data_IF_646660617182
#
_entry.id   IF_646660617182
#
_cell.length_a   1.000
_cell.length_b   1.000
_cell.length_c   1.000
_cell.angle_alpha   90.00
_cell.angle_beta   90.00
_cell.angle_gamma   90.00
#
_symmetry.space_group_name_H-M   'P 1'
#
loop_
_entity.id
_entity.type
_entity.pdbx_description
1 polymer ?
#
# COMPACT_ATOMS: atom_id res chain seq x y z
N UNK A 1 -26.92 -26.01 45.57
CA UNK A 1 -26.91 -25.09 44.09
C UNK A 1 -27.64 -23.90 43.92
N UNK A 2 -26.90 -23.07 44.19
CA UNK A 2 -27.69 -21.66 44.79
C UNK A 2 -27.86 -20.42 42.90
N UNK A 3 -29.22 -20.75 42.49
CA UNK A 3 -29.78 -20.09 41.34
C UNK A 3 -29.58 -18.67 41.58
N UNK A 4 -28.02 -18.27 40.92
CA UNK A 4 -28.16 -16.57 40.50
C UNK A 4 -28.72 -16.32 39.46
N UNK A 5 -30.11 -15.45 40.28
CA UNK A 5 -30.97 -15.13 39.13
C UNK A 5 -30.61 -13.82 38.30
N UNK A 6 -30.75 -14.13 37.04
CA UNK A 6 -30.46 -13.44 36.32
C UNK A 6 -30.44 -11.67 36.47
N UNK A 7 -31.60 -11.56 36.91
CA UNK A 7 -32.06 -10.28 37.53
C UNK A 7 -30.57 -9.73 39.21
N UNK A 8 -29.86 -10.28 39.37
CA UNK A 8 -28.91 -9.93 39.94
C UNK A 8 -27.78 -9.63 39.22
N UNK A 9 -27.24 -10.34 38.32
CA UNK A 9 -26.62 -10.19 37.46
C UNK A 9 -26.78 -8.63 36.52
N UNK A 10 -27.67 -8.74 36.23
CA UNK A 10 -28.01 -7.37 35.35
C UNK A 10 -28.01 -5.94 36.24
N UNK A 11 -28.59 -5.84 37.46
CA UNK A 11 -28.29 -5.08 38.37
C UNK A 11 -27.14 -4.85 38.95
N UNK A 12 -25.86 -5.81 38.96
CA UNK A 12 -24.63 -5.71 39.15
C UNK A 12 -23.72 -4.61 37.62
N UNK A 13 -23.98 -5.30 36.57
CA UNK A 13 -23.79 -4.93 35.66
C UNK A 13 -24.68 -3.22 35.37
N UNK A 14 -25.55 -2.90 35.34
CA UNK A 14 -26.29 -1.90 35.13
C UNK A 14 -25.63 -1.06 36.63
N UNK A 15 -24.90 -1.22 37.60
CA UNK A 15 -24.51 -0.38 38.68
C UNK A 15 -23.04 -0.43 38.42
N UNK A 16 -22.81 -1.07 37.86
CA UNK A 16 -20.62 -1.25 37.11
C UNK A 16 -20.81 0.49 35.79
N UNK A 17 -21.61 0.02 35.45
CA UNK A 17 -21.98 1.29 34.35
C UNK A 17 -22.22 2.37 34.75
N UNK A 18 -22.93 2.54 35.29
CA UNK A 18 -23.44 4.01 36.10
C UNK A 18 -22.08 4.81 37.20
N UNK A 19 -21.51 3.62 37.38
CA UNK A 19 -20.14 3.83 38.38
C UNK A 19 -18.99 4.22 37.09
N UNK A 20 -18.75 3.89 35.82
CA UNK A 20 -18.26 4.02 35.01
C UNK A 20 -18.27 5.09 34.02
N UNK A 21 -19.50 5.75 33.94
CA UNK A 21 -20.19 6.77 33.37
C UNK A 21 -19.89 7.76 34.28
N UNK A 22 -20.14 7.54 36.08
CA UNK A 22 -20.06 8.75 36.93
C UNK A 22 -18.50 8.98 37.42
N UNK A 23 -17.93 8.81 36.93
CA UNK A 23 -16.06 8.48 37.07
C UNK A 23 -15.49 9.81 36.19
N UNK A 24 -16.50 9.87 34.62
CA UNK A 24 -15.98 10.72 33.07
C UNK A 24 -16.16 11.94 33.97
N UNK A 25 -16.58 12.47 34.71
CA UNK A 25 -16.78 14.04 34.77
C UNK A 25 -17.12 14.12 36.23
N UNK A 26 -15.78 14.94 36.40
CA UNK A 26 -15.11 16.01 37.23
C UNK A 26 -13.46 16.47 36.91
N UNK A 27 -12.76 16.51 35.77
CA UNK A 27 -11.76 17.58 35.38
C UNK A 27 -11.85 18.55 35.49
N UNK A 28 -11.64 19.44 36.74
CA UNK A 28 -11.74 20.80 37.49
C UNK A 28 -10.40 21.17 35.59
N UNK A 29 -10.70 21.60 34.70
CA UNK A 29 -10.12 22.46 34.06
C UNK A 29 -9.91 23.66 34.36
N UNK A 30 -8.84 23.83 35.49
CA UNK A 30 -7.69 24.70 36.07
C UNK A 30 -7.20 25.50 34.84
N UNK A 31 -8.33 26.38 34.43
CA UNK A 31 -7.94 27.62 33.27
C UNK A 31 -6.37 27.65 33.69
N UNK A 32 -5.56 27.13 33.03
CA UNK A 32 -4.04 27.64 32.81
C UNK A 32 -4.19 29.21 32.41
N UNK A 33 -3.57 30.11 33.06
CA UNK A 33 -3.46 31.37 33.15
C UNK A 33 -2.75 31.95 31.93
N UNK A 34 -2.50 31.46 30.96
CA UNK A 34 -1.46 31.59 29.42
C UNK A 34 -2.38 31.15 28.21
N UNK A 35 -3.30 30.51 28.78
CA UNK A 35 -3.88 29.54 27.51
C UNK A 35 -3.33 27.95 27.18
N UNK A 36 -3.80 27.47 25.52
CA UNK A 36 -3.41 26.37 25.16
C UNK A 36 -2.50 26.97 23.93
N UNK A 37 -1.32 25.94 23.83
CA UNK A 37 -0.65 26.14 22.63
C UNK A 37 -0.40 25.08 21.83
N UNK A 38 -1.15 24.32 20.55
CA UNK A 38 -1.30 23.23 20.16
C UNK A 38 0.30 23.21 19.03
N UNK A 39 1.27 22.10 19.17
CA UNK A 39 2.11 21.77 18.40
C UNK A 39 1.61 20.82 17.04
N UNK A 40 1.51 21.04 16.19
CA UNK A 40 1.62 20.23 15.19
C UNK A 40 2.69 20.20 14.45
N UNK A 41 2.86 18.39 14.64
CA UNK A 41 4.49 17.71 13.93
C UNK A 41 4.02 17.70 12.28
N UNK A 42 4.78 18.23 11.42
CA UNK A 42 4.64 18.36 10.06
C UNK A 42 6.11 17.90 9.34
N UNK A 43 6.03 16.47 9.38
CA UNK A 43 7.17 16.26 8.58
C UNK A 43 6.90 15.05 6.93
N UNK A 44 7.74 15.32 6.51
CA UNK A 44 7.45 14.83 4.38
C UNK A 44 7.43 16.03 3.77
N UNK A 45 6.92 15.17 2.86
CA UNK A 45 6.60 15.90 1.99
C UNK A 45 4.86 16.30 1.94
N UNK A 46 5.23 17.86 1.23
CA UNK A 46 3.93 18.03 1.04
C UNK A 46 3.03 17.94 0.41
N UNK A 47 1.44 17.28 0.58
CA UNK A 47 0.99 16.75 -0.31
C UNK A 47 -0.44 17.13 0.03
N UNK A 48 -1.66 16.57 -0.46
CA UNK A 48 -3.21 16.68 0.06
C UNK A 48 -3.07 16.59 1.55
N UNK A 49 -2.70 15.62 2.16
CA UNK A 49 -3.16 14.98 3.19
C UNK A 49 -2.07 15.88 4.35
N UNK A 50 -1.45 16.22 4.17
CA UNK A 50 -0.65 17.58 4.94
C UNK A 50 -0.95 18.74 4.65
N UNK A 51 -1.79 18.95 3.86
CA UNK A 51 -2.89 20.47 3.70
C UNK A 51 -4.59 20.30 4.57
N UNK A 52 -4.99 19.04 4.15
CA UNK A 52 -5.84 18.96 4.94
C UNK A 52 -5.40 18.67 6.29
N UNK A 53 -4.28 17.96 7.22
CA UNK A 53 -4.45 17.69 8.61
C UNK A 53 -3.90 19.70 9.17
N UNK A 54 -3.17 20.15 8.20
CA UNK A 54 -2.92 21.95 9.14
C UNK A 54 -4.07 22.30 9.31
N UNK A 55 -5.18 22.61 8.01
CA UNK A 55 -6.41 22.89 7.81
C UNK A 55 -7.24 22.79 8.83
N UNK A 56 -7.85 21.13 9.57
CA UNK A 56 -8.06 20.78 10.17
C UNK A 56 -7.58 21.20 11.78
N UNK A 57 -6.39 21.20 12.38
CA UNK A 57 -6.04 21.37 13.19
C UNK A 57 -6.13 22.74 13.36
N UNK A 58 -5.86 23.89 12.64
CA UNK A 58 -5.85 25.07 12.75
C UNK A 58 -7.58 25.55 13.33
N UNK A 59 -8.14 25.16 12.58
CA UNK A 59 -10.02 25.41 12.41
C UNK A 59 -10.15 24.54 13.73
N UNK A 60 -9.84 23.25 14.28
CA UNK A 60 -10.01 22.77 15.86
C UNK A 60 -9.56 23.91 16.58
N UNK A 61 -8.27 23.98 16.32
CA UNK A 61 -7.39 24.93 17.59
C UNK A 61 -8.18 26.41 17.87
N UNK A 62 -8.87 26.87 16.74
CA UNK A 62 -9.39 28.17 16.52
C UNK A 62 -10.65 27.92 17.20
N UNK A 63 -11.48 26.65 17.15
CA UNK A 63 -12.85 26.40 17.68
C UNK A 63 -12.48 26.26 19.03
N UNK A 64 -11.01 25.48 20.13
CA UNK A 64 -10.86 25.43 21.08
C UNK A 64 -10.46 26.79 21.81
N UNK A 65 -10.04 27.75 21.24
CA UNK A 65 -9.44 29.63 21.78
C UNK A 65 -8.31 29.28 22.06
N UNK A 66 -7.19 28.45 21.25
CA UNK A 66 -5.87 28.24 21.59
C UNK A 66 -5.55 29.55 21.17
N UNK A 67 -4.38 29.27 22.40
CA UNK A 67 -3.36 31.17 22.46
C UNK A 67 -2.66 31.02 21.53
N UNK A 68 -1.97 29.94 20.95
CA UNK A 68 -1.39 30.23 19.45
C UNK A 68 -1.08 28.38 18.48
N UNK A 69 -0.39 28.27 17.31
CA UNK A 69 -0.24 27.16 17.15
C UNK A 69 1.13 27.13 16.22
N UNK A 70 1.53 26.29 17.10
CA UNK A 70 3.37 26.08 16.52
C UNK A 70 3.02 24.88 15.78
N UNK A 71 3.39 25.05 14.00
CA UNK A 71 4.09 24.05 13.20
C UNK A 71 5.29 23.40 13.36
N UNK A 72 5.64 22.66 13.32
CA UNK A 72 7.05 22.03 13.53
C UNK A 72 7.36 21.49 12.26
N UNK A 73 8.07 22.12 11.51
CA UNK A 73 8.00 21.72 9.92
C UNK A 73 9.67 21.27 9.57
N UNK A 74 9.47 19.76 8.91
CA UNK A 74 10.23 19.39 8.02
C UNK A 74 10.26 18.75 7.11
N UNK A 75 10.56 19.45 5.86
CA UNK A 75 9.91 18.60 4.54
C UNK A 75 11.02 19.21 3.24
N UNK A 76 11.07 18.67 2.65
CA UNK A 76 11.86 18.78 1.31
C UNK A 76 10.81 19.89 0.23
N UNK A 77 9.63 19.62 0.46
CA UNK A 77 8.43 20.80 -0.38
C UNK A 77 7.62 19.55 -1.00
N UNK A 78 7.20 19.92 -2.07
CA UNK A 78 6.00 19.09 -2.36
C UNK A 78 4.97 19.69 -3.85
N UNK A 79 3.95 19.66 -3.68
CA UNK A 79 2.72 19.85 -4.33
C UNK A 79 2.78 21.43 -4.18
N UNK A 80 2.89 22.26 -5.11
CA UNK A 80 2.04 23.30 -5.65
C UNK A 80 0.85 23.68 -5.03
N UNK A 81 0.16 22.96 -5.81
CA UNK A 81 -1.52 22.95 -4.82
C UNK A 81 -1.25 23.35 -3.59
N UNK A 82 -1.00 21.92 -3.20
CA UNK A 82 -1.08 21.38 -1.39
C UNK A 82 0.01 22.76 -0.66
N UNK A 83 0.53 23.15 -1.27
CA UNK A 83 1.23 24.52 -1.10
C UNK A 83 0.34 25.72 -0.62
N UNK A 84 -0.13 26.29 -1.80
CA UNK A 84 -1.39 27.15 -2.01
C UNK A 84 -2.10 27.19 -0.83
N UNK A 85 -2.64 26.07 -1.17
CA UNK A 85 -3.74 25.87 0.59
C UNK A 85 -2.90 25.55 1.60
N UNK A 86 -2.01 25.19 1.85
CA UNK A 86 -1.65 25.53 3.41
C UNK A 86 -1.13 26.98 3.73
N UNK A 87 -0.64 27.41 2.58
CA UNK A 87 -0.56 29.30 2.39
C UNK A 87 -1.95 29.93 2.65
N UNK A 88 -2.49 29.81 2.34
CA UNK A 88 -4.08 30.53 2.27
C UNK A 88 -5.05 29.53 3.67
N UNK A 89 -4.32 28.36 4.14
CA UNK A 89 -5.24 28.58 5.50
C UNK A 89 -4.31 28.99 7.02
N UNK A 90 -2.60 29.26 6.54
CA UNK A 90 -2.03 30.15 7.53
C UNK A 90 -2.55 31.85 7.29
N UNK A 91 -2.43 32.17 6.56
CA UNK A 91 -2.85 33.41 5.94
C UNK A 91 -4.43 34.19 6.70
N UNK A 92 -5.28 33.49 6.05
CA UNK A 92 -6.81 33.22 6.70
C UNK A 92 -6.74 33.27 8.24
N UNK A 93 -6.10 32.77 9.12
CA UNK A 93 -5.91 31.84 10.51
C UNK A 93 -6.41 33.06 11.37
N UNK A 94 -7.36 32.98 12.20
CA UNK A 94 -7.77 33.57 13.36
C UNK A 94 -6.72 33.55 14.40
N UNK A 95 -6.09 32.52 14.58
CA UNK A 95 -5.54 32.72 15.76
C UNK A 95 -3.55 32.41 15.16
N UNK A 96 -2.78 33.03 15.93
CA UNK A 96 -1.51 33.14 15.91
C UNK A 96 -0.97 31.89 15.31
N UNK A 97 0.08 31.97 14.16
CA UNK A 97 0.63 30.75 13.56
C UNK A 97 2.03 30.89 13.84
N UNK A 98 2.56 30.07 14.24
CA UNK A 98 4.45 29.75 14.44
C UNK A 98 4.67 28.75 13.63
N UNK A 99 5.92 29.05 12.88
CA UNK A 99 6.19 28.08 12.10
C UNK A 99 7.81 27.68 12.70
N UNK A 100 8.17 26.64 13.22
CA UNK A 100 9.33 26.50 13.48
C UNK A 100 9.94 25.35 12.64
N UNK A 101 11.04 25.11 11.80
CA UNK A 101 11.64 24.52 11.09
C UNK A 101 12.42 23.55 12.37
N UNK A 102 12.23 22.22 12.39
CA UNK A 102 13.12 21.28 13.25
C UNK A 102 12.94 20.12 12.75
N UNK A 103 13.71 19.24 13.36
CA UNK A 103 14.26 19.13 14.18
C UNK A 103 16.05 19.26 14.07
N UNK A 104 16.80 19.55 14.76
CA UNK A 104 18.22 20.57 14.63
C UNK A 104 18.82 19.68 12.89
N UNK A 105 19.46 20.41 12.22
CA UNK A 105 19.64 19.37 10.65
C UNK A 105 18.29 19.29 9.36
N UNK A 106 17.25 19.81 10.31
CA UNK A 106 15.90 19.41 9.49
C UNK A 106 16.03 20.36 8.59
N UNK A 107 14.83 20.86 7.70
CA UNK A 107 15.22 21.81 6.54
C UNK A 107 13.76 22.03 6.49
N UNK A 108 13.10 23.27 5.46
CA UNK A 108 12.17 23.79 5.11
C UNK A 108 12.49 24.51 3.39
N UNK A 109 12.41 23.21 2.45
CA UNK A 109 12.90 23.45 1.29
C UNK A 109 11.20 23.79 -0.22
N UNK A 110 11.82 24.65 -0.49
CA UNK A 110 10.87 24.52 -1.96
C UNK A 110 9.32 24.93 -1.19
N UNK A 111 8.39 24.15 -1.35
CA UNK A 111 7.01 24.53 -0.70
C UNK A 111 7.31 24.79 1.14
N UNK A 112 8.03 24.44 1.72
CA UNK A 112 8.42 24.56 3.20
C UNK A 112 8.88 26.45 3.40
N UNK A 113 9.44 26.54 2.27
CA UNK A 113 10.04 28.12 2.24
C UNK A 113 8.62 29.02 2.10
N UNK A 114 7.47 28.44 1.46
CA UNK A 114 6.46 29.51 1.14
C UNK A 114 5.40 29.39 2.54
N UNK A 115 5.26 28.19 3.38
CA UNK A 115 4.58 28.02 4.59
C UNK A 115 5.57 28.75 5.32
N UNK A 116 6.70 28.64 5.22
CA UNK A 116 7.43 29.13 6.81
C UNK A 116 7.20 30.53 6.49
N UNK A 117 7.64 31.02 5.43
CA UNK A 117 7.40 32.56 5.13
C UNK A 117 5.50 33.29 5.70
N UNK A 118 4.78 32.48 5.49
CA UNK A 118 3.62 32.74 5.45
C UNK A 118 3.03 33.13 7.20
N UNK A 119 3.77 32.40 7.82
CA UNK A 119 3.23 32.39 9.36
C UNK A 119 3.74 33.71 10.05
N UNK A 120 2.87 33.83 10.87
CA UNK A 120 3.17 35.20 11.56
C UNK A 120 4.51 35.53 12.36
N UNK A 121 4.81 34.19 12.97
CA UNK A 121 6.39 34.11 13.76
C UNK A 121 7.08 32.86 12.83
N UNK A 122 8.18 33.06 12.28
CA UNK A 122 9.16 32.07 11.73
C UNK A 122 10.70 31.77 12.90
N UNK A 123 10.66 30.41 13.09
CA UNK A 123 11.82 30.01 13.66
C UNK A 123 12.96 28.84 13.05
N UNK A 124 13.99 28.94 13.55
CA UNK A 124 14.51 27.44 12.56
C UNK A 124 15.27 27.40 14.17
N UNK A 125 15.56 26.07 13.88
CA UNK A 125 16.67 25.54 15.50
C UNK A 125 17.88 25.28 14.55
N UNK A 126 18.65 25.29 15.19
CA UNK A 126 20.19 25.46 14.67
C UNK A 126 20.63 24.41 13.88
N UNK A 127 21.26 24.50 12.72
CA UNK A 127 21.85 23.46 11.64
C UNK A 127 20.42 23.43 10.61
N UNK A 128 19.31 24.08 10.89
CA UNK A 128 18.21 23.94 9.50
C UNK A 128 18.76 24.79 8.80
N UNK A 129 18.20 24.54 7.31
CA UNK A 129 18.01 25.22 6.49
C UNK A 129 17.05 25.57 5.63
N UNK A 130 16.48 26.71 5.00
CA UNK A 130 15.17 27.68 4.22
C UNK A 130 16.08 27.88 2.93
N UNK A 131 14.77 27.61 1.75
CA UNK A 131 15.34 28.08 0.21
C UNK A 131 15.09 26.94 -0.58
N UNK A 132 15.37 27.05 -1.76
CA UNK A 132 15.73 26.11 -3.28
C UNK A 132 13.85 26.03 -3.41
N UNK A 133 13.77 26.76 -3.65
CA UNK A 133 12.26 26.95 -3.91
C UNK A 133 11.71 27.01 -5.40
N UNK A 134 12.51 27.03 -6.28
CA UNK A 134 12.35 27.01 -8.24
C UNK A 134 11.20 25.87 -8.33
N UNK A 135 9.99 26.03 -8.72
CA UNK A 135 9.39 25.23 -9.52
C UNK A 135 10.19 24.39 -10.11
N UNK A 136 10.02 23.20 -10.17
CA UNK A 136 9.99 21.80 -10.75
C UNK A 136 9.53 20.90 -11.25
N UNK A 137 9.57 20.13 -12.37
CA UNK A 137 8.79 18.78 -13.04
C UNK A 137 8.96 17.98 -11.24
N UNK A 138 8.15 17.08 -11.13
CA UNK A 138 8.14 16.01 -10.41
C UNK A 138 9.18 15.00 -10.62
N UNK A 139 10.06 15.08 -11.27
CA UNK A 139 11.53 13.82 -11.51
C UNK A 139 12.46 14.96 -11.18
N UNK A 140 12.01 15.79 -11.00
CA UNK A 140 13.69 16.61 -11.09
C UNK A 140 13.69 17.97 -11.91
N UNK A 141 13.64 17.68 -13.28
CA UNK A 141 13.62 18.36 -14.41
C UNK A 141 13.31 19.77 -14.41
N UNK A 142 14.02 20.17 -15.23
CA UNK A 142 13.24 21.89 -15.29
C UNK A 142 12.12 22.11 -16.18
N UNK A 143 10.37 22.91 -15.47
CA UNK A 143 10.05 22.93 -16.44
C UNK A 143 10.06 23.74 -17.62
N UNK A 144 9.95 23.18 -18.62
CA UNK A 144 10.66 24.14 -20.20
C UNK A 144 9.52 24.90 -20.98
N UNK A 145 9.76 25.88 -21.58
CA UNK A 145 8.73 26.85 -22.29
C UNK A 145 8.29 27.82 -21.53
N UNK A 146 7.00 28.11 -22.79
CA UNK A 146 6.15 29.25 -22.09
C UNK A 146 5.49 28.73 -20.63
N UNK A 147 5.20 27.39 -20.61
CA UNK A 147 4.83 26.88 -19.22
C UNK A 147 5.49 26.94 -18.40
N UNK A 148 6.91 26.86 -18.04
CA UNK A 148 7.76 27.02 -17.04
C UNK A 148 8.12 28.56 -16.91
N UNK A 149 8.23 29.51 -17.79
CA UNK A 149 7.95 30.94 -17.61
C UNK A 149 6.69 31.22 -16.60
N UNK A 150 5.39 30.89 -16.77
CA UNK A 150 4.15 31.09 -16.38
C UNK A 150 3.88 30.94 -14.67
N UNK A 151 4.09 29.46 -14.77
CA UNK A 151 4.68 28.71 -13.31
C UNK A 151 5.65 29.64 -12.23
N UNK A 152 7.02 29.83 -13.05
CA UNK A 152 8.20 30.93 -12.21
C UNK A 152 7.53 32.49 -11.96
N UNK A 153 6.78 32.86 -12.86
CA UNK A 153 6.12 34.46 -12.38
C UNK A 153 5.29 34.22 -11.34
N UNK A 154 4.49 32.97 -11.67
CA UNK A 154 3.15 33.07 -10.17
C UNK A 154 4.04 32.70 -9.14
N UNK A 155 5.03 31.73 -8.89
CA UNK A 155 5.70 31.53 -8.18
C UNK A 155 6.49 32.78 -7.07
N UNK A 156 7.05 33.62 -8.26
CA UNK A 156 7.62 35.00 -7.44
C UNK A 156 6.27 36.14 -7.31
N UNK A 157 5.39 35.93 -7.86
CA UNK A 157 4.25 37.32 -7.53
C UNK A 157 3.44 36.38 -6.16
N UNK A 158 3.69 35.30 -6.17
CA UNK A 158 3.24 34.55 -4.53
C UNK A 158 3.80 34.74 -3.57
N UNK A 159 4.96 34.34 -3.57
CA UNK A 159 6.24 34.50 -2.77
C UNK A 159 6.64 36.07 -2.09
N UNK A 160 6.69 37.09 -3.30
CA UNK A 160 6.73 38.07 -2.77
C UNK A 160 5.26 38.68 -1.99
N UNK A 161 4.51 38.18 -2.37
CA UNK A 161 2.94 38.88 -1.63
C UNK A 161 2.98 38.35 -0.04
N UNK A 162 3.09 37.26 0.12
CA UNK A 162 2.94 36.39 1.57
C UNK A 162 4.60 37.26 2.04
N UNK A 163 5.76 37.53 1.55
CA UNK A 163 6.89 38.29 2.16
C UNK A 163 6.59 39.45 2.68
N UNK A 164 5.98 40.36 1.65
CA UNK A 164 4.89 41.71 1.76
C UNK A 164 4.28 41.59 3.05
N UNK A 165 3.23 40.75 3.29
CA UNK A 165 2.11 40.57 3.71
C UNK A 165 2.81 40.39 5.64
N UNK A 166 3.69 39.68 5.48
CA UNK A 166 4.62 39.05 6.62
C UNK A 166 5.76 39.79 6.85
N UNK A 167 6.17 41.35 6.85
CA UNK A 167 7.52 42.21 6.72
C UNK A 167 8.78 41.43 6.53
N UNK A 168 8.81 40.46 5.65
CA UNK A 168 9.52 39.20 5.48
C UNK A 168 10.88 40.11 4.42
N UNK A 169 12.09 39.93 4.18
CA UNK A 169 12.56 39.87 3.15
C UNK A 169 12.37 39.45 1.54
N UNK A 170 11.81 40.40 0.97
CA UNK A 170 11.45 40.23 -0.41
C UNK A 170 12.40 40.18 -1.54
N UNK A 171 13.47 40.37 -1.22
CA UNK A 171 14.61 40.24 -2.49
C UNK A 171 15.11 38.70 -2.10
N UNK A 172 15.51 38.36 -1.21
CA UNK A 172 15.70 36.52 -0.63
C UNK A 172 14.55 36.26 -0.83
N UNK A 173 13.34 36.35 -0.57
CA UNK A 173 12.44 35.40 -0.87
C UNK A 173 12.13 35.06 -2.82
N UNK A 174 12.13 36.50 -3.31
CA UNK A 174 12.25 36.55 -4.76
C UNK A 174 13.84 35.70 -5.03
N UNK A 175 14.47 35.70 -4.53
CA UNK A 175 15.54 34.84 -5.09
C UNK A 175 15.53 33.18 -4.73
N UNK A 176 14.93 33.04 -3.94
CA UNK A 176 14.55 31.31 -3.27
C UNK A 176 13.91 30.87 -4.39
N UNK A 177 13.28 31.37 -4.91
CA UNK A 177 12.61 30.96 -6.17
C UNK A 177 12.84 31.48 -7.41
N UNK A 178 13.85 32.17 -7.63
CA UNK A 178 13.90 32.19 -9.51
C UNK A 178 15.74 31.91 -9.24
N UNK A 179 16.40 31.59 -8.14
CA UNK A 179 17.96 31.79 -8.15
C UNK A 179 18.17 30.24 -7.57
N UNK A 180 17.34 29.60 -7.16
CA UNK A 180 16.84 28.32 -5.82
C UNK A 180 17.79 28.76 -4.60
N UNK A 181 17.87 29.88 -4.65
CA UNK A 181 18.81 30.28 -3.25
C UNK A 181 18.37 29.47 -1.87
N UNK A 182 19.37 29.18 -1.14
CA UNK A 182 19.23 28.29 0.28
C UNK A 182 20.06 28.77 1.01
N UNK A 183 19.65 28.99 2.65
CA UNK A 183 20.03 30.06 3.34
C UNK A 183 20.40 28.93 4.38
N UNK A 184 21.30 29.04 5.48
CA UNK A 184 21.06 28.47 6.57
C UNK A 184 20.40 29.24 7.78
N UNK A 185 20.00 28.62 8.98
CA UNK A 185 19.69 29.72 9.91
C UNK A 185 20.07 31.06 10.46
N UNK A 186 21.85 30.95 10.44
CA UNK A 186 22.18 32.66 11.03
C UNK A 186 21.78 33.30 9.45
N UNK A 187 22.28 32.97 8.67
CA UNK A 187 21.94 34.05 7.39
C UNK A 187 20.22 34.21 7.39
N UNK A 188 19.41 33.36 7.13
CA UNK A 188 18.42 33.48 7.23
C UNK A 188 17.73 34.20 7.88
N UNK A 189 18.34 34.43 9.70
CA UNK A 189 17.93 35.61 10.11
C UNK A 189 18.34 36.72 10.26
N UNK A 190 19.64 36.53 10.11
CA UNK A 190 20.44 38.01 9.47
C UNK A 190 19.56 39.03 8.85
N UNK A 191 19.69 37.87 7.64
CA UNK A 191 18.64 38.58 6.65
C UNK A 191 17.30 39.24 6.38
N UNK A 192 16.53 38.78 8.00
CA UNK A 192 15.52 38.64 8.12
C UNK A 192 14.32 37.99 7.45
N UNK A 193 14.92 36.85 7.33
CA UNK A 193 13.60 35.60 6.11
C UNK A 193 13.17 35.15 7.30
N UNK A 194 13.28 34.85 8.87
CA UNK A 194 13.21 34.32 9.71
C UNK A 194 13.09 35.24 10.65
N UNK A 195 12.45 35.37 11.83
CA UNK A 195 12.24 35.84 13.13
C UNK A 195 13.85 35.55 14.07
N UNK A 196 14.20 34.33 14.17
CA UNK A 196 15.01 33.81 15.21
C UNK A 196 15.88 32.24 14.89
N UNK A 197 15.87 32.12 16.28
CA UNK A 197 16.18 31.02 16.63
C UNK A 197 15.36 30.19 17.79
N UNK A 198 15.25 28.68 17.62
CA UNK A 198 14.76 28.49 18.49
C UNK A 198 15.16 26.81 19.06
N UNK A 199 15.93 25.88 19.64
CA UNK A 199 16.46 24.82 19.78
C UNK A 199 15.36 23.31 20.26
N UNK A 200 14.60 24.31 21.13
CA UNK A 200 13.50 23.21 21.88
C UNK A 200 12.23 24.17 21.69
N UNK A 201 10.88 23.69 22.06
CA UNK A 201 9.50 24.49 22.08
C UNK A 201 9.37 25.36 23.17
N UNK A 202 10.00 25.04 23.94
CA UNK A 202 10.27 26.01 25.57
C UNK A 202 10.66 27.41 24.96
N UNK A 203 11.66 27.53 23.73
CA UNK A 203 12.03 28.01 23.42
C UNK A 203 11.09 29.20 22.39
N UNK A 204 10.93 28.69 21.78
CA UNK A 204 9.60 28.69 20.61
C UNK A 204 8.45 29.91 21.03
N UNK A 205 8.04 29.22 22.79
CA UNK A 205 7.35 29.89 23.35
C UNK A 205 7.59 30.93 23.98
N UNK A 206 8.84 31.07 24.39
CA UNK A 206 9.45 32.20 24.58
C UNK A 206 10.15 33.51 24.13
N UNK A 207 10.37 33.16 22.78
CA UNK A 207 10.40 34.24 21.60
C UNK A 207 9.21 34.49 21.69
N UNK A 208 7.67 33.73 21.50
CA UNK A 208 6.90 34.49 20.68
C UNK A 208 5.99 35.37 21.89
N UNK A 209 6.18 34.91 23.11
CA UNK A 209 5.27 35.31 24.61
C UNK A 209 5.75 37.05 24.07
N UNK A 210 4.73 37.82 24.40
CA UNK A 210 4.17 39.19 24.56
C UNK A 210 4.95 39.73 23.06
N UNK A 211 4.49 39.26 22.21
CA UNK A 211 4.80 39.97 20.42
C UNK A 211 3.40 40.21 20.28
N UNK A 212 3.42 41.34 19.44
CA UNK A 212 2.34 41.34 19.46
C UNK A 212 2.48 40.95 17.20
N UNK A 213 0.89 39.98 16.54
CA UNK A 213 1.40 40.09 15.31
C UNK A 213 -0.23 40.10 14.99
N UNK A 214 -0.06 40.10 13.37
CA UNK A 214 -1.07 40.48 12.86
C UNK A 214 -1.91 38.71 11.89
N UNK A 215 -3.18 38.81 12.33
CA UNK A 215 -4.05 37.85 12.13
C UNK A 215 -5.57 38.33 11.56
N UNK A 216 -5.38 37.34 10.82
CA UNK A 216 -7.31 37.39 10.21
C UNK A 216 -7.99 38.49 11.17
N UNK A 217 -7.90 37.65 12.34
CA UNK A 217 -8.69 38.59 13.73
C UNK A 217 -8.49 39.74 13.90
N UNK A 218 -7.44 40.42 13.47
CA UNK A 218 -6.30 41.41 13.79
C UNK A 218 -5.55 41.00 14.29
N UNK A 219 -4.65 42.31 15.06
CA UNK A 219 -3.43 42.04 15.63
C UNK A 219 -3.67 41.50 17.11
N UNK A 220 -3.35 40.90 17.39
CA UNK A 220 -3.43 39.72 18.88
C UNK A 220 -1.78 39.80 19.51
N UNK A 221 -1.54 40.13 21.03
CA UNK A 221 -0.70 40.26 21.53
C UNK A 221 -0.50 38.93 22.66
N UNK A 222 0.25 38.05 22.23
CA UNK A 222 0.82 36.43 22.69
C UNK A 222 0.78 36.75 23.96
N UNK A 223 -0.11 36.31 24.66
CA UNK A 223 0.40 35.74 26.36
C UNK A 223 0.27 34.10 26.49
N UNK A 224 1.85 33.72 26.41
CA UNK A 224 2.37 32.69 26.05
C UNK A 224 2.47 32.17 27.90
N UNK A 225 2.87 32.55 28.78
CA UNK A 225 3.21 32.94 30.03
C UNK A 225 2.34 31.48 30.62
N UNK A 226 3.21 30.43 31.21
CA UNK A 226 2.47 29.07 31.60
C UNK A 226 1.48 28.83 30.45
N UNK A 227 1.34 28.43 29.57
CA UNK A 227 0.72 28.22 28.22
C UNK A 227 0.89 26.71 28.22
N UNK A 228 -0.21 25.69 28.49
CA UNK A 228 -0.63 24.10 28.56
C UNK A 228 0.01 23.62 26.67
N UNK A 229 1.12 23.09 26.60
CA UNK A 229 1.76 22.53 25.61
C UNK A 229 1.00 21.28 24.86
N UNK A 230 -0.03 21.21 24.24
CA UNK A 230 -0.46 19.88 23.67
C UNK A 230 -0.01 19.88 22.39
N UNK A 231 0.58 18.19 22.02
CA UNK A 231 1.10 17.91 20.87
C UNK A 231 -0.05 17.28 20.24
N UNK A 232 -0.54 17.47 19.63
CA UNK A 232 -1.43 16.71 18.71
C UNK A 232 -0.49 15.83 17.40
N UNK A 233 -1.63 15.13 17.68
CA UNK A 233 -0.64 13.69 16.81
C UNK A 233 -1.59 13.17 15.76
N UNK A 234 -1.34 12.95 14.80
CA UNK A 234 -1.92 12.34 13.79
C UNK A 234 -3.14 11.21 14.34
N UNK A 235 -4.25 11.43 13.48
CA UNK A 235 -5.21 10.45 14.13
C UNK A 235 -4.70 9.05 13.19
N UNK A 236 -4.77 7.89 14.33
CA UNK A 236 -3.94 6.93 14.05
C UNK A 236 -5.00 6.32 12.34
N UNK A 237 -6.11 6.86 12.32
CA UNK A 237 -6.92 6.34 11.41
C UNK A 237 -6.21 7.42 10.10
N UNK A 238 -5.82 8.25 10.35
CA UNK A 238 -5.26 9.06 9.15
C UNK A 238 -3.73 8.62 8.73
N UNK A 239 -3.13 8.45 9.71
CA UNK A 239 -1.90 7.82 9.53
C UNK A 239 -1.54 6.63 8.58
N UNK A 240 -3.00 5.43 9.14
CA UNK A 240 -3.14 4.65 8.14
C UNK A 240 -3.61 4.86 6.40
N UNK A 241 -4.37 6.33 6.61
CA UNK A 241 -5.10 6.57 5.04
C UNK A 241 -3.18 6.74 4.69
N UNK A 242 -2.98 8.01 5.33
CA UNK A 242 -1.58 8.22 4.70
C UNK A 242 -0.61 7.22 4.00
N UNK A 243 -0.33 6.20 4.94
CA UNK A 243 0.39 5.03 4.31
C UNK A 243 -0.25 4.21 3.61
N UNK A 244 -1.66 4.16 2.99
CA UNK A 244 -2.34 3.62 1.94
C UNK A 244 -1.98 4.48 0.59
N UNK A 245 -2.02 5.65 0.60
CA UNK A 245 -1.76 6.25 -0.37
C UNK A 245 -0.25 6.56 -0.87
N UNK A 246 0.53 5.99 -0.09
CA UNK A 246 2.29 6.00 -0.58
C UNK A 246 1.62 4.92 -2.46
N UNK A 247 2.59 5.30 -3.06
CA UNK A 247 2.20 4.45 -4.13
C UNK A 247 2.90 3.39 -4.54
N UNK A 248 4.04 3.14 -3.35
CA UNK A 248 4.83 1.50 -3.34
C UNK A 248 3.63 0.76 -2.80
N UNK A 249 2.79 1.10 -1.76
CA UNK A 249 2.38 0.05 -0.63
C UNK A 249 1.17 -0.42 -1.54
N UNK A 250 0.61 0.91 -2.32
CA UNK A 250 -0.28 0.55 -3.07
C UNK A 250 -0.59 -0.43 -4.16
N UNK A 251 0.69 -0.55 -4.98
CA UNK A 251 1.46 -1.40 -5.93
C UNK A 251 1.96 -2.85 -5.09
N UNK A 252 2.53 -3.56 -4.21
CA UNK A 252 1.80 -4.07 -3.36
C UNK A 252 1.34 -4.78 -2.95
N UNK A 253 -0.31 -3.97 -2.38
CA UNK A 253 -1.49 -4.62 -1.68
C UNK A 253 -1.77 -4.77 -3.23
N UNK A 254 -2.30 -4.31 -4.22
CA UNK A 254 -2.62 -4.56 -5.80
C UNK A 254 -2.08 -5.93 -6.55
N UNK A 255 -1.03 -6.21 -6.55
CA UNK A 255 0.27 -7.12 -7.20
C UNK A 255 -0.26 -8.53 -5.78
N UNK A 256 -0.34 -8.26 -4.81
CA UNK A 256 0.21 -9.37 -3.92
C UNK A 256 -1.63 -9.94 -3.72
N UNK A 257 -2.53 -8.80 -3.54
CA UNK A 257 -3.92 -9.13 -3.65
C UNK A 257 -4.51 -9.65 -4.73
N UNK A 258 -4.04 -9.30 -6.00
CA UNK A 258 -4.34 -10.17 -7.09
C UNK A 258 -3.77 -11.47 -7.61
N UNK A 259 -2.69 -11.71 -7.17
CA UNK A 259 -2.07 -13.14 -6.97
C UNK A 259 -2.74 -14.05 -6.13
N UNK A 260 -3.16 -13.17 -4.88
CA UNK A 260 -3.83 -14.08 -3.80
C UNK A 260 -5.15 -14.70 -4.49
N UNK A 261 -6.27 -14.00 -5.33
CA UNK A 261 -6.95 -14.30 -5.95
C UNK A 261 -7.10 -14.83 -7.14
N UNK A 262 -5.64 -14.72 -7.70
CA UNK A 262 -5.58 -16.11 -8.89
C UNK A 262 -5.58 -17.46 -8.36
N UNK A 263 -4.81 -17.53 -7.11
CA UNK A 263 -4.46 -18.72 -6.11
C UNK A 263 -5.35 -19.07 -5.80
N UNK A 264 -6.89 -18.57 -5.31
CA UNK A 264 -7.86 -19.11 -4.60
C UNK A 264 -8.57 -19.46 -5.99
N UNK A 265 -8.61 -19.14 -7.46
CA UNK A 265 -8.82 -19.98 -8.21
C UNK A 265 -8.68 -20.93 -8.99
N UNK A 266 -7.39 -21.21 -8.57
CA UNK A 266 -6.66 -22.72 -8.99
C UNK A 266 -6.73 -23.19 -7.89
N UNK A 267 -6.66 -23.21 -6.60
CA UNK A 267 -6.78 -23.73 -5.72
C UNK A 267 -7.89 -23.34 -4.39
N UNK A 268 -9.28 -23.40 -4.47
CA UNK A 268 -10.37 -22.75 -3.37
C UNK A 268 -9.82 -23.27 -2.24
N UNK A 269 -9.32 -22.26 -1.73
CA UNK A 269 -9.19 -22.31 0.05
C UNK A 269 -9.70 -21.40 1.04
N UNK A 270 -10.46 -20.52 0.24
CA UNK A 270 -11.14 -19.50 0.99
C UNK A 270 -10.21 -18.23 1.90
N UNK A 271 -9.36 -18.54 2.24
CA UNK A 271 -8.25 -17.62 3.00
C UNK A 271 -7.42 -16.66 1.78
N UNK A 272 -6.53 -16.90 0.86
CA UNK A 272 -6.52 -16.48 -0.31
C UNK A 272 -7.09 -15.22 -0.78
N UNK A 273 -8.49 -16.11 -0.87
CA UNK A 273 -9.67 -15.37 -1.49
C UNK A 273 -9.99 -13.77 -0.83
N UNK A 274 -10.19 -14.07 0.76
CA UNK A 274 -10.30 -13.38 1.16
C UNK A 274 -9.54 -12.22 1.58
N UNK A 275 -8.22 -12.85 1.87
CA UNK A 275 -6.81 -11.78 1.87
C UNK A 275 -6.57 -10.52 0.68
N UNK A 276 -6.79 -11.51 -0.36
CA UNK A 276 -6.62 -10.91 -1.61
C UNK A 276 -7.38 -9.90 -1.93
N UNK A 277 -9.26 -10.25 -1.35
CA UNK A 277 -9.88 -9.17 -1.67
C UNK A 277 -9.94 -8.43 -1.13
N UNK A 278 -9.48 -8.46 0.20
CA UNK A 278 -8.93 -6.77 1.19
C UNK A 278 -7.52 -6.42 0.91
N UNK A 279 -6.82 -6.78 0.29
CA UNK A 279 -5.54 -5.94 -0.02
C UNK A 279 -5.54 -5.54 -1.70
N UNK A 280 -6.72 -5.75 -2.57
CA UNK A 280 -7.21 -4.64 -3.30
C UNK A 280 -8.10 -4.06 -2.79
N UNK A 281 -9.14 -4.21 -2.19
CA UNK A 281 -9.87 -2.93 -1.54
C UNK A 281 -8.97 -1.85 -0.87
N UNK A 282 -7.96 -2.16 -0.17
CA UNK A 282 -7.58 -1.14 0.45
C UNK A 282 -6.58 -0.33 -0.92
N UNK A 283 -6.50 -0.92 -1.98
CA UNK A 283 -5.20 -0.66 -2.69
C UNK A 283 -6.31 0.76 -3.27
N UNK A 284 -7.41 -0.19 -3.80
CA UNK A 284 -8.55 0.84 -4.10
C UNK A 284 -8.33 2.22 -3.39
N UNK A 285 -8.89 1.95 -2.28
CA UNK A 285 -8.57 3.10 -1.28
C UNK A 285 -7.89 3.69 -1.21
N UNK A 286 -6.15 3.47 -1.52
CA UNK A 286 -5.24 4.48 -1.88
C UNK A 286 -5.16 4.64 -3.41
N UNK A 287 -5.69 3.95 -4.04
CA UNK A 287 -5.66 4.56 -5.89
C UNK A 287 -6.63 6.04 -5.51
N UNK A 288 -7.74 6.07 -4.68
CA UNK A 288 -8.37 7.05 -4.75
C UNK A 288 -7.45 8.23 -4.00
N UNK A 289 -6.38 8.31 -3.83
CA UNK A 289 -6.06 9.80 -3.42
C UNK A 289 -4.94 10.28 -4.15
N UNK A 290 -4.95 9.26 -5.07
CA UNK A 290 -3.37 9.50 -5.53
C UNK A 290 -3.63 9.69 -7.69
N UNK A 291 -2.86 10.72 -8.58
CA UNK A 291 -3.91 11.00 -9.78
C UNK A 291 -3.25 9.61 -10.80
N UNK A 292 -4.63 9.03 -11.01
CA UNK A 292 -3.91 7.92 -11.42
C UNK A 292 -4.03 8.00 -13.04
N UNK A 293 -3.29 7.20 -13.91
CA UNK A 293 -3.02 6.73 -15.36
C UNK A 293 -3.91 5.66 -15.21
N UNK A 294 -5.70 6.00 -15.91
CA UNK A 294 -6.25 4.91 -16.69
C UNK A 294 -5.58 3.56 -17.52
N UNK A 295 -4.71 4.19 -18.54
CA UNK A 295 -4.00 3.69 -19.12
C UNK A 295 -3.15 2.28 -18.51
N UNK A 296 -2.27 2.72 -17.61
CA UNK A 296 -1.68 1.61 -16.49
C UNK A 296 -2.44 1.12 -15.95
N UNK A 297 -3.31 1.16 -15.52
CA UNK A 297 -3.88 0.61 -14.52
C UNK A 297 -5.04 -0.49 -15.56
N UNK A 298 -5.06 -0.03 -16.85
CA UNK A 298 -5.62 -1.24 -17.89
C UNK A 298 -4.34 -2.28 -18.25
N UNK A 299 -3.75 -1.80 -18.27
CA UNK A 299 -1.99 -2.67 -18.62
C UNK A 299 -1.94 -3.69 -17.42
N UNK A 300 -2.21 -3.53 -16.32
CA UNK A 300 -2.18 -4.04 -14.97
C UNK A 300 -3.22 -5.36 -15.33
N UNK A 301 -4.49 -4.81 -15.58
CA UNK A 301 -5.27 -5.60 -15.50
C UNK A 301 -5.39 -6.73 -16.70
N UNK A 302 -5.16 -6.50 -18.00
CA UNK A 302 -4.83 -6.83 -18.88
C UNK A 302 -3.71 -7.84 -18.67
N UNK A 303 -2.60 -7.35 -17.94
CA UNK A 303 -1.59 -8.58 -17.61
C UNK A 303 -2.09 -9.78 -16.45
N UNK A 304 -3.06 -9.37 -15.62
CA UNK A 304 -3.84 -10.17 -15.03
C UNK A 304 -4.67 -11.42 -15.96
N UNK A 305 -5.41 -10.78 -16.90
CA UNK A 305 -6.56 -11.70 -18.18
C UNK A 305 -5.42 -12.57 -18.33
N UNK A 306 -4.25 -11.92 -18.84
CA UNK A 306 -3.22 -13.28 -19.39
C UNK A 306 -2.60 -13.74 -18.59
N UNK A 307 -2.56 -13.54 -17.36
CA UNK A 307 -2.13 -14.74 -16.07
C UNK A 307 -3.15 -15.90 -16.27
N UNK A 308 -4.40 -15.33 -15.94
CA UNK A 308 -5.53 -16.31 -15.54
C UNK A 308 -5.74 -17.53 -17.13
N UNK A 309 -5.78 -16.63 -18.36
CA UNK A 309 -5.24 -17.26 -19.83
C UNK A 309 -4.12 -18.51 -19.64
N UNK A 310 -3.37 -18.14 -19.07
CA UNK A 310 -2.20 -19.44 -19.29
C UNK A 310 -2.33 -20.05 -18.60
N UNK A 311 -3.32 -20.07 -17.05
CA UNK A 311 -3.62 -21.38 -16.76
C UNK A 311 -4.53 -22.12 -16.92
N UNK A 312 -4.99 -21.41 -18.78
CA UNK A 312 -6.04 -22.68 -18.86
C UNK A 312 -5.56 -23.16 -20.28
N UNK A 313 -4.88 -22.21 -20.78
CA UNK A 313 -4.28 -21.96 -22.38
C UNK A 313 -3.24 -22.82 -21.90
N UNK A 314 -2.66 -23.72 -23.40
CA UNK A 314 -1.49 -24.20 -22.99
C UNK A 314 -0.63 -23.54 -23.44
N UNK A 315 -0.08 -22.22 -23.31
CA UNK A 315 0.45 -21.40 -24.24
C UNK A 315 2.12 -21.58 -24.37
N UNK A 316 2.32 -22.66 -23.02
CA UNK A 316 3.64 -23.17 -22.94
C UNK A 316 4.84 -21.88 -22.27
N UNK A 317 4.05 -20.96 -21.55
CA UNK A 317 4.08 -19.18 -20.27
C UNK A 317 4.51 -18.41 -21.73
N UNK A 318 3.95 -18.31 -22.77
CA UNK A 318 3.91 -17.11 -23.68
C UNK A 318 2.97 -15.78 -22.98
N UNK A 319 1.74 -16.28 -22.91
CA UNK A 319 0.71 -15.54 -21.90
C UNK A 319 1.38 -14.84 -20.70
N UNK A 320 2.05 -15.75 -20.11
CA UNK A 320 2.80 -15.14 -18.82
C UNK A 320 3.40 -14.22 -18.96
N UNK A 321 4.19 -14.28 -19.94
CA UNK A 321 5.52 -13.93 -20.24
C UNK A 321 5.11 -12.42 -20.55
N UNK A 322 4.00 -12.16 -21.49
CA UNK A 322 3.25 -11.46 -21.79
C UNK A 322 2.44 -10.25 -20.48
N UNK A 323 2.09 -11.28 -20.11
CA UNK A 323 1.58 -10.67 -18.47
C UNK A 323 2.48 -10.56 -17.68
N UNK A 324 3.52 -10.78 -17.55
CA UNK A 324 5.09 -9.82 -16.89
C UNK A 324 4.99 -8.87 -17.46
N UNK A 325 5.32 -8.80 -18.95
CA UNK A 325 5.58 -7.49 -19.45
C UNK A 325 4.67 -6.48 -19.06
N UNK A 326 3.19 -6.75 -19.44
CA UNK A 326 2.24 -5.80 -19.18
C UNK A 326 1.93 -4.93 -17.42
N UNK A 327 2.60 -5.99 -16.51
CA UNK A 327 2.64 -5.90 -15.42
C UNK A 327 3.48 -4.64 -15.24
N UNK A 328 4.71 -5.24 -15.56
CA UNK A 328 5.99 -3.92 -15.60
C UNK A 328 5.73 -2.59 -16.12
N UNK A 329 5.06 -2.61 -17.11
CA UNK A 329 5.24 -1.35 -17.99
C UNK A 329 3.49 -0.65 -17.38
N UNK A 330 2.75 -1.86 -16.91
CA UNK A 330 1.56 -1.04 -16.24
C UNK A 330 1.82 0.06 -14.92
N UNK A 331 2.80 -1.02 -13.91
CA UNK A 331 2.96 -0.38 -12.97
C UNK A 331 3.94 0.63 -12.90
N UNK A 332 4.91 1.16 -13.67
CA UNK A 332 5.78 2.17 -14.19
C UNK A 332 4.72 3.17 -14.78
N UNK A 333 3.62 2.64 -15.60
CA UNK A 333 2.83 3.89 -15.96
C UNK A 333 1.74 4.20 -15.11
N UNK A 334 0.94 4.03 -14.06
CA UNK A 334 0.64 3.61 -13.23
C UNK A 334 0.18 5.12 -12.30
N UNK A 335 1.10 6.21 -12.17
CA UNK A 335 0.85 7.31 -11.50
C UNK A 335 1.36 8.47 -12.70
N UNK A 336 1.34 7.93 -13.69
CA UNK A 336 1.89 8.98 -14.78
C UNK A 336 0.60 9.77 -15.52
N UNK A 337 0.34 10.53 -14.72
CA UNK A 337 -0.99 11.43 -15.37
C UNK A 337 -0.57 12.33 -16.26
N UNK A 338 -1.63 12.92 -17.16
CA UNK A 338 -1.03 14.11 -17.84
C UNK A 338 -0.37 15.16 -17.02
N UNK A 339 1.20 15.59 -17.33
CA UNK A 339 1.92 16.70 -16.96
C UNK A 339 1.03 17.69 -16.00
N UNK A 340 0.48 17.66 -14.91
CA UNK A 340 0.36 19.07 -14.13
C UNK A 340 1.85 18.98 -13.72
N UNK A 341 2.03 20.64 -14.08
CA UNK A 341 3.05 21.03 -13.86
C UNK A 341 3.50 20.96 -12.11
N UNK A 342 2.02 21.18 -12.01
CA UNK A 342 2.00 21.98 -10.09
C UNK A 342 1.63 20.47 -9.17
N UNK A 343 1.92 19.32 -9.83
CA UNK A 343 1.62 17.86 -8.95
C UNK A 343 3.22 17.17 -8.71
N UNK A 344 3.55 16.86 -7.63
CA UNK A 344 4.52 15.77 -7.47
C UNK A 344 4.20 14.64 -8.39
N UNK A 345 5.35 14.17 -9.25
CA UNK A 345 5.48 12.78 -9.52
C UNK A 345 5.59 11.58 -8.95
N UNK A 346 4.28 11.02 -9.05
CA UNK A 346 3.86 10.23 -7.57
C UNK A 346 4.51 8.90 -8.87
N UNK A 347 5.08 8.27 -8.43
CA UNK A 347 5.46 6.88 -8.65
C UNK A 347 6.06 5.62 -7.96
N UNK A 348 5.65 4.50 -8.57
CA UNK A 348 6.25 3.23 -8.14
C UNK A 348 7.75 3.29 -8.27
N UNK A 349 8.12 2.64 -6.60
CA UNK A 349 9.81 2.96 -7.00
C UNK A 349 9.96 1.70 -7.83
N UNK A 350 11.27 1.68 -8.91
CA UNK A 350 11.67 0.72 -10.04
C UNK A 350 12.34 -0.08 -9.26
N UNK A 351 12.92 -0.30 -8.57
CA UNK A 351 13.10 -1.75 -7.25
C UNK A 351 12.09 -2.57 -6.88
N UNK A 352 10.63 -1.79 -6.75
CA UNK A 352 9.28 -2.72 -6.68
C UNK A 352 8.61 -3.18 -7.42
N UNK A 353 8.96 -2.33 -8.79
CA UNK A 353 8.38 -2.64 -9.76
C UNK A 353 9.16 -4.07 -10.17
N UNK A 354 10.16 -4.23 -10.13
CA UNK A 354 11.57 -5.29 -10.29
C UNK A 354 11.29 -6.80 -9.68
N UNK A 355 10.61 -6.06 -8.35
CA UNK A 355 10.86 -7.13 -7.61
C UNK A 355 9.54 -8.03 -7.78
N UNK A 356 8.35 -7.14 -7.93
CA UNK A 356 6.79 -8.21 -8.40
C UNK A 356 6.81 -8.53 -9.44
N UNK A 357 7.67 -7.77 -10.74
CA UNK A 357 8.00 -8.34 -11.70
C UNK A 357 8.76 -10.01 -11.71
N UNK A 358 9.88 -10.09 -11.02
CA UNK A 358 10.55 -10.74 -11.41
C UNK A 358 9.90 -12.22 -9.94
N UNK A 359 9.20 -11.47 -9.05
CA UNK A 359 7.75 -12.83 -8.29
C UNK A 359 7.00 -13.27 -9.44
N UNK A 360 6.44 -12.49 -9.97
CA UNK A 360 4.94 -13.23 -10.96
C UNK A 360 6.18 -13.79 -12.17
N UNK A 361 6.78 -13.48 -12.61
CA UNK A 361 8.03 -14.64 -13.83
C UNK A 361 8.45 -15.44 -13.06
N UNK A 362 8.69 -15.92 -11.93
CA UNK A 362 9.06 -17.06 -11.00
C UNK A 362 7.97 -17.84 -10.85
N UNK A 363 6.67 -17.27 -10.70
CA UNK A 363 5.64 -18.55 -10.15
C UNK A 363 5.17 -18.49 -11.93
N UNK A 364 5.21 -17.81 -12.65
CA UNK A 364 4.36 -18.34 -14.33
C UNK A 364 5.52 -19.39 -14.81
N UNK A 365 6.50 -19.11 -14.42
CA UNK A 365 7.89 -20.41 -14.41
C UNK A 365 7.39 -21.41 -13.59
N UNK A 366 7.55 -21.37 -12.64
CA UNK A 366 6.71 -23.22 -12.06
C UNK A 366 5.93 -23.25 -12.12
N UNK A 367 4.45 -22.60 -12.73
CA UNK A 367 3.70 -23.16 -13.17
C UNK A 367 3.85 -24.28 -14.57
N UNK A 368 4.70 -23.71 -15.72
CA UNK A 368 4.74 -23.58 -17.05
C UNK A 368 5.49 -25.65 -16.03
N UNK A 369 6.73 -25.09 -15.39
CA UNK A 369 7.37 -26.25 -14.96
C UNK A 369 7.09 -27.31 -14.65
N UNK A 370 5.97 -27.18 -13.33
CA UNK A 370 4.68 -27.89 -12.96
C UNK A 370 3.92 -28.78 -14.33
N UNK A 371 3.10 -27.69 -14.90
CA UNK A 371 2.60 -28.29 -16.30
C UNK A 371 3.48 -29.64 -16.57
N UNK A 372 4.51 -28.83 -17.78
CA UNK A 372 5.62 -29.58 -18.05
C UNK A 372 5.96 -31.16 -17.55
N UNK A 373 6.21 -30.80 -16.28
CA UNK A 373 6.57 -31.81 -15.92
C UNK A 373 5.52 -33.57 -15.35
N UNK A 374 3.85 -32.54 -14.83
CA UNK A 374 2.71 -33.26 -14.83
C UNK A 374 2.74 -34.10 -16.03
N UNK A 375 2.42 -33.79 -17.44
CA UNK A 375 2.58 -34.13 -18.18
C UNK A 375 3.79 -35.23 -18.75
N UNK A 376 4.80 -35.38 -18.30
CA UNK A 376 6.00 -36.30 -18.25
C UNK A 376 6.22 -36.86 -17.90
N UNK A 377 5.25 -37.32 -16.42
CA UNK A 377 4.97 -38.50 -15.65
C UNK A 377 3.47 -38.79 -16.26
N UNK A 378 3.80 -39.56 -17.35
CA UNK A 378 2.69 -40.40 -18.13
C UNK A 378 2.20 -41.30 -16.82
N UNK A 379 0.65 -41.12 -16.88
CA UNK A 379 0.33 -41.78 -15.89
C UNK A 379 0.51 -43.66 -16.34
N UNK A 380 1.82 -44.13 -15.50
CA UNK A 380 1.69 -45.17 -15.44
C UNK A 380 0.51 -45.71 -14.63
N UNK A 381 -0.73 -45.70 -15.07
CA UNK A 381 -1.74 -47.06 -14.17
C UNK A 381 -0.87 -48.06 -14.01
N UNK A 382 -1.01 -48.70 -12.83
CA UNK A 382 -0.30 -50.07 -12.85
C UNK A 382 -1.58 -50.96 -13.27
N UNK A 383 -1.31 -50.69 -14.87
CA UNK A 383 -1.98 -51.95 -15.50
C UNK A 383 -1.23 -53.11 -15.08
N UNK A 384 -2.12 -54.21 -14.29
CA UNK A 384 -1.67 -55.20 -13.56
C UNK A 384 -0.40 -55.59 -13.08
N UNK A 385 -0.62 -54.66 -11.64
CA UNK A 385 -0.03 -54.84 -10.09
C UNK A 385 -0.66 -56.49 -9.78
N UNK A 386 -1.70 -57.09 -10.63
CA UNK A 386 -1.93 -58.15 -9.83
C UNK A 386 -2.29 -59.69 -10.98
N UNK A 387 -1.43 -59.62 -12.10
CA UNK A 387 -1.29 -60.84 -13.07
C UNK A 387 -0.13 -60.35 -13.67
N UNK A 388 1.17 -61.52 -13.16
CA UNK A 388 2.02 -61.95 -13.92
C UNK A 388 1.91 -62.88 -15.31
N UNK A 389 2.68 -63.01 -16.38
CA UNK A 389 2.88 -64.17 -16.74
C UNK A 389 3.62 -65.50 -15.76
N UNK A 390 2.82 -66.56 -16.26
CA UNK A 390 2.94 -67.58 -15.74
C UNK A 390 2.14 -67.70 -14.71
N UNK A 391 1.38 -66.57 -13.99
CA UNK A 391 0.17 -67.02 -13.23
C UNK A 391 -0.92 -67.95 -13.02
N UNK A 392 -1.35 -68.68 -12.25
CA UNK A 392 -2.62 -69.12 -12.70
C UNK A 392 -4.07 -68.81 -12.31
N UNK A 393 -5.11 -69.31 -13.45
CA UNK A 393 -6.38 -69.21 -12.97
C UNK A 393 -7.34 -69.96 -13.26
N UNK A 394 -8.59 -69.62 -13.11
CA UNK A 394 -9.80 -70.43 -13.92
C UNK A 394 -10.80 -69.70 -14.76
N UNK A 395 -11.14 -70.04 -15.84
CA UNK A 395 -12.31 -69.92 -16.68
C UNK A 395 -13.51 -69.12 -15.95
N UNK A 396 -13.96 -68.37 -15.91
CA UNK A 396 -14.90 -67.81 -15.73
C UNK A 396 -16.56 -67.91 -16.42
N UNK A 397 -15.66 -67.13 -17.74
CA UNK A 397 -16.95 -67.27 -18.91
C UNK A 397 -16.51 -67.67 -20.01
N UNK A 398 -16.82 -68.97 -20.68
CA UNK A 398 -16.11 -69.52 -21.57
C UNK A 398 -15.77 -68.33 -22.93
N UNK A 399 -14.04 -69.14 -23.07
CA UNK A 399 -13.20 -68.56 -24.29
C UNK A 399 -13.33 -68.51 -25.41
N UNK A 400 -14.61 -67.91 -26.52
CA UNK A 400 -14.44 -68.50 -27.65
C UNK A 400 -14.59 -67.01 -28.74
N UNK A 401 -13.68 -66.33 -29.34
CA UNK A 401 -12.15 -66.49 -28.63
C UNK A 401 -12.18 -65.39 -27.28
N UNK A 402 -12.76 -64.96 -27.03
CA UNK A 402 -12.81 -63.76 -26.03
C UNK A 402 -13.99 -64.43 -24.69
N UNK A 403 -13.59 -63.98 -23.72
CA UNK A 403 -14.27 -64.28 -22.44
C UNK A 403 -13.83 -64.05 -20.94
N UNK A 404 -14.33 -64.16 -19.62
CA UNK A 404 -13.01 -63.52 -18.98
C UNK A 404 -12.57 -65.06 -17.50
N UNK A 405 -11.57 -64.78 -17.23
CA UNK A 405 -11.10 -65.48 -15.74
C UNK A 405 -10.61 -64.86 -14.62
N UNK A 406 -10.86 -65.49 -13.64
CA UNK A 406 -10.30 -65.28 -12.90
C UNK A 406 -8.61 -65.45 -12.58
N UNK A 407 -8.11 -64.23 -12.37
CA UNK A 407 -6.47 -65.02 -12.11
C UNK A 407 -6.18 -63.76 -10.93
N UNK A 408 -5.31 -64.46 -9.97
CA UNK A 408 -4.86 -64.03 -8.66
C UNK A 408 -6.31 -62.97 -8.01
N UNK A 409 -7.13 -63.72 -7.94
CA UNK A 409 -8.34 -63.31 -7.27
C UNK A 409 -9.24 -61.86 -7.87
N UNK A 410 -8.75 -61.71 -9.07
CA UNK A 410 -9.40 -60.31 -10.10
C UNK A 410 -9.81 -61.21 -11.19
N UNK A 411 -11.38 -60.51 -11.82
CA UNK A 411 -11.74 -61.24 -13.05
C UNK A 411 -10.97 -60.31 -13.96
N UNK A 412 -10.39 -60.66 -15.29
CA UNK A 412 -10.21 -60.20 -16.39
C UNK A 412 -10.83 -60.69 -17.66
N UNK A 413 -10.49 -59.53 -18.64
CA UNK A 413 -11.22 -59.73 -19.92
C UNK A 413 -9.85 -60.91 -20.02
N UNK A 414 -9.69 -62.11 -21.25
CA UNK A 414 -9.00 -63.27 -21.39
C UNK A 414 -9.49 -63.59 -22.81
N UNK A 415 -8.21 -64.10 -23.96
CA UNK A 415 -8.59 -64.96 -25.02
C UNK A 415 -7.36 -66.08 -24.68
N UNK A 416 -7.77 -67.19 -25.46
CA UNK A 416 -7.09 -68.24 -25.56
C UNK A 416 -6.22 -68.09 -26.62
N UNK A 417 -4.41 -68.15 -26.33
CA UNK A 417 -3.34 -68.54 -27.39
C UNK A 417 -3.48 -69.43 -28.54
N UNK A 418 -4.15 -70.50 -28.57
CA UNK A 418 -4.68 -71.15 -29.55
C UNK A 418 -5.84 -71.13 -30.40
N UNK A 419 -6.91 -70.49 -30.22
CA UNK A 419 -7.58 -70.20 -30.70
C UNK A 419 -9.22 -71.00 -30.23
N UNK A 420 -8.73 -71.63 -29.23
CA UNK A 420 -9.68 -73.15 -28.80
C UNK A 420 -10.16 -71.99 -27.71
N UNK A 421 -11.54 -73.16 -28.09
CA UNK A 421 -12.55 -72.76 -27.22
C UNK A 421 -12.55 -73.33 -25.64
N UNK A 422 -12.53 -72.43 -24.41
CA UNK A 422 -12.18 -72.94 -23.09
C UNK A 422 -13.81 -73.32 -22.16
N UNK A 423 -13.89 -73.84 -21.70
CA UNK A 423 -15.56 -73.81 -20.80
C UNK A 423 -15.23 -73.42 -19.46
N UNK A 424 -16.06 -73.15 -19.11
CA UNK A 424 -15.90 -71.95 -17.39
C UNK A 424 -15.79 -73.60 -16.49
N UNK A 425 -14.70 -73.11 -16.05
CA UNK A 425 -13.83 -73.56 -14.71
C UNK A 425 -12.69 -74.18 -15.00
N UNK A 426 -12.29 -74.55 -16.68
CA UNK A 426 -11.00 -74.72 -16.91
C UNK A 426 -9.61 -74.20 -16.48
N UNK A 427 -8.98 -74.89 -15.44
CA UNK A 427 -8.24 -74.46 -15.15
C UNK A 427 -7.31 -73.47 -16.29
N UNK A 428 -6.36 -72.51 -16.48
CA UNK A 428 -5.89 -71.87 -17.32
C UNK A 428 -4.37 -71.07 -16.28
N UNK A 429 -3.22 -71.21 -17.61
CA UNK A 429 -2.43 -70.44 -17.35
C UNK A 429 -1.86 -69.04 -17.91
N UNK A 430 -1.57 -67.99 -17.17
CA UNK A 430 -0.96 -66.66 -17.97
C UNK A 430 0.07 -66.58 -18.82
N UNK A 431 0.13 -66.61 -19.71
CA UNK A 431 1.29 -66.06 -21.01
C UNK A 431 1.35 -64.97 -21.32
N UNK A 432 0.33 -64.18 -20.98
CA UNK A 432 0.88 -62.60 -21.85
C UNK A 432 -0.04 -61.62 -21.44
N UNK A 433 0.17 -60.70 -21.09
CA UNK A 433 -0.51 -59.08 -20.37
C UNK A 433 -0.48 -58.82 -21.56
N UNK A 434 -1.61 -58.14 -21.86
CA UNK A 434 -1.74 -56.91 -22.91
C UNK A 434 -3.20 -56.13 -22.58
N UNK A 435 -2.48 -54.94 -21.73
CA UNK A 435 -3.21 -53.85 -21.26
C UNK A 435 -4.45 -54.73 -19.81
N UNK A 436 -5.27 -54.51 -20.45
CA UNK A 436 -6.97 -55.29 -19.58
C UNK A 436 -6.98 -56.80 -20.59
N UNK A 437 -6.50 -57.17 -21.28
CA UNK A 437 -6.47 -58.45 -21.77
C UNK A 437 -5.63 -59.52 -21.33
N UNK A 438 -5.70 -60.83 -21.11
CA UNK A 438 -4.61 -62.04 -20.79
C UNK A 438 -4.65 -63.10 -22.01
N UNK A 439 -3.84 -62.72 -22.15
CA UNK A 439 -3.59 -64.18 -23.31
C UNK A 439 -3.40 -65.65 -22.42
N UNK A 440 -4.06 -66.41 -22.57
CA UNK A 440 -3.97 -67.71 -21.52
C UNK A 440 -4.04 -68.68 -22.48
N UNK A 441 -3.43 -70.48 -21.54
CA UNK A 441 -3.53 -71.51 -21.95
C UNK A 441 -3.69 -72.20 -20.77
N UNK A 442 -4.57 -73.74 -21.33
CA UNK A 442 -5.01 -74.44 -20.29
C UNK A 442 -3.46 -74.56 -19.45
N UNK A 443 -4.02 -74.78 -18.45
CA UNK A 443 -2.84 -75.09 -17.33
C UNK A 443 -2.84 -76.63 -17.37
N UNK A 444 -2.07 -77.53 -18.37
CA UNK A 444 -1.40 -79.15 -18.23
C UNK A 444 -0.93 -79.71 -16.92
N UNK A 445 -0.93 -79.28 -15.83
CA UNK A 445 -0.22 -79.09 -14.27
C UNK A 445 -1.53 -79.73 -13.32
N UNK A 446 -3.01 -79.07 -13.67
CA UNK A 446 -3.68 -79.28 -12.65
C UNK A 446 -4.85 -81.09 -13.37
N UNK A 447 -4.32 -81.15 -14.33
CA UNK A 447 -4.48 -82.92 -14.63
C UNK A 447 -4.06 -84.20 -14.62
N UNK A 448 -2.95 -83.72 -13.29
CA UNK A 448 -2.36 -85.01 -12.46
C UNK A 448 -2.81 -85.22 -11.07
N UNK A 449 -3.96 -85.21 -11.03
CA UNK A 449 -4.64 -85.35 -9.16
C UNK A 449 -6.13 -85.82 -9.30
N UNK A 450 -5.98 -86.86 -10.02
CA UNK A 450 -6.96 -88.24 -9.14
C UNK A 450 -7.06 -89.51 -9.17
#
# INVERSE_FOLDING_TARGET
>A
MSHLSIGSLMRRVAALVVLLLGLSGVGSTSLAAGGTVYVLPTTGIVDDSMAKYLADNVASAEQRGAAAVVIKLNTPGGSLTSTNDIVGTLLEAKVPIIVWVAPAGGFAASAGTFITLASNIALMAPGTRIGAASPINGDGSDIGGTLGHKVLNDAIAEITSIAQERDRNVDWAVSAVKDAKSSPVEEAVSLGVVNGTASTIDEVIGFANGKTVKTAAGEVTLDLNGATITQETINPFLAFIRLLSDPTIVALLFSTGSIGLLAELYSPNFVTGILGTLMIILALIGLGTLPLNVGGLILILFGMVLFGLELTVTSHGLLGLGGVVCLAIGLSALFTGPADPFEPLVRVAPSVIAVISVTAAALVALVVYGAIRSRRVGLVLPIGVGVAPGAVGQVRSPLAPLGSVIANGEEWSARTASGATLERGTPIRVIKVEGLTLTVEPDASSSKGT
#
